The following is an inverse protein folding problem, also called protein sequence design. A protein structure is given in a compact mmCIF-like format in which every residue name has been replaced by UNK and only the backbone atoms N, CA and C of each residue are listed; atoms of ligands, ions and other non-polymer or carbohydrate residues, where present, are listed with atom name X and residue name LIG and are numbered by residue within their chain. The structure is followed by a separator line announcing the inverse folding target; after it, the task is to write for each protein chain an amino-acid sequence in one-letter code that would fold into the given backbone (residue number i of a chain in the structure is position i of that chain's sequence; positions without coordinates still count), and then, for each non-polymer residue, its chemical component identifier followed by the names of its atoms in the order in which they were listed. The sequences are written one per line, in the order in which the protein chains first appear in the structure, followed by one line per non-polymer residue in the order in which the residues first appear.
data_IF_215306498942
#
_entry.id   IF_215306498942
#
_cell.length_a   1.000
_cell.length_b   1.000
_cell.length_c   1.000
_cell.angle_alpha   90.00
_cell.angle_beta   90.00
_cell.angle_gamma   90.00
#
_symmetry.space_group_name_H-M   'P 1'
#
loop_
_entity.id
_entity.type
_entity.pdbx_description
1 polymer ?
#
# COMPACT_ATOMS: atom_id res chain seq x y z
N UNK A 1 32.19 -34.66 -25.23
CA UNK A 1 32.51 -34.29 -23.64
C UNK A 1 33.12 -32.58 -23.63
N UNK A 2 32.26 -31.54 -23.04
CA UNK A 2 33.12 -30.34 -23.13
C UNK A 2 32.02 -29.11 -22.47
N UNK A 3 31.97 -29.11 -21.37
CA UNK A 3 30.73 -28.60 -20.72
C UNK A 3 31.06 -27.07 -20.28
N UNK A 4 29.99 -26.65 -21.00
CA UNK A 4 29.97 -25.37 -20.83
C UNK A 4 31.43 -24.20 -20.15
N UNK A 5 31.52 -23.09 -21.05
CA UNK A 5 32.46 -22.30 -21.18
C UNK A 5 32.10 -20.97 -21.65
N UNK A 6 30.67 -21.18 -22.83
CA UNK A 6 29.97 -19.86 -23.29
C UNK A 6 29.15 -19.01 -22.60
N UNK A 7 29.11 -19.19 -20.96
CA UNK A 7 28.49 -18.43 -20.61
C UNK A 7 28.48 -17.92 -19.85
N UNK A 8 29.41 -16.90 -20.13
CA UNK A 8 30.00 -15.96 -19.46
C UNK A 8 29.63 -14.18 -19.97
N UNK A 9 28.93 -14.47 -21.38
CA UNK A 9 28.51 -12.68 -21.63
C UNK A 9 26.89 -12.53 -21.13
N UNK A 10 26.18 -13.16 -20.43
CA UNK A 10 24.97 -12.65 -20.82
C UNK A 10 23.75 -12.59 -19.12
N UNK A 11 24.55 -13.33 -18.27
CA UNK A 11 24.23 -13.43 -16.88
C UNK A 11 24.16 -12.69 -15.85
N UNK A 12 24.59 -11.11 -15.93
CA UNK A 12 25.16 -9.79 -15.65
C UNK A 12 24.18 -9.38 -15.03
N UNK A 13 23.03 -8.89 -16.07
CA UNK A 13 22.31 -7.89 -15.96
C UNK A 13 20.33 -8.17 -15.89
N UNK A 14 20.16 -9.16 -15.55
CA UNK A 14 18.72 -9.39 -15.44
C UNK A 14 17.98 -9.56 -13.73
N UNK A 15 18.92 -9.12 -12.78
CA UNK A 15 18.34 -8.66 -11.56
C UNK A 15 18.30 -7.24 -11.58
N UNK A 16 16.91 -7.25 -12.45
CA UNK A 16 15.61 -6.11 -12.35
C UNK A 16 15.20 -6.44 -11.20
N UNK A 17 16.04 -5.91 -9.69
CA UNK A 17 14.87 -5.20 -8.46
C UNK A 17 13.37 -5.53 -9.10
N UNK A 18 12.70 -6.61 -8.84
CA UNK A 18 10.89 -6.50 -8.46
C UNK A 18 10.85 -5.17 -8.60
N UNK A 19 10.82 -4.22 -9.04
CA UNK A 19 10.09 -2.89 -8.82
C UNK A 19 9.14 -2.66 -7.95
N UNK A 20 9.15 -2.93 -6.42
CA UNK A 20 8.28 -2.96 -5.97
C UNK A 20 7.06 -2.10 -6.25
N UNK A 21 7.40 -0.29 -6.60
CA UNK A 21 6.24 0.27 -7.01
C UNK A 21 6.89 0.61 -9.09
N UNK A 22 6.03 -0.69 -9.36
CA UNK A 22 5.96 -0.22 -11.22
C UNK A 22 5.85 1.14 -11.81
N UNK A 23 6.20 1.69 -12.63
CA UNK A 23 6.18 3.17 -13.44
C UNK A 23 5.38 3.01 -14.35
N UNK A 24 5.17 1.66 -15.01
CA UNK A 24 4.35 0.73 -16.66
C UNK A 24 3.05 0.40 -15.70
N UNK A 25 2.80 -0.03 -16.77
CA UNK A 25 1.15 -0.64 -16.84
C UNK A 25 1.37 -2.31 -15.98
N UNK A 26 2.04 -2.36 -15.15
CA UNK A 26 2.03 -3.68 -14.15
C UNK A 26 1.43 -3.44 -13.02
N UNK A 27 0.71 -4.19 -11.86
CA UNK A 27 0.12 -4.21 -11.08
C UNK A 27 0.17 -3.43 -10.24
N UNK A 28 -0.04 -2.25 -9.58
CA UNK A 28 0.49 -1.06 -8.79
C UNK A 28 0.26 -1.76 -7.27
N UNK A 29 0.50 -2.04 -6.51
CA UNK A 29 0.32 -3.11 -5.63
C UNK A 29 -0.47 -2.26 -4.20
N UNK A 30 -0.82 -0.83 -4.79
CA UNK A 30 -1.50 -0.33 -3.84
C UNK A 30 -3.17 -0.30 -4.92
N UNK A 31 -4.53 -0.40 -4.06
CA UNK A 31 -5.53 -0.58 -4.57
C UNK A 31 -6.45 0.98 -4.17
N UNK A 32 -7.30 0.85 -4.77
CA UNK A 32 -8.13 2.16 -4.09
C UNK A 32 -7.86 3.88 -4.80
N UNK A 33 -6.61 3.66 -5.89
CA UNK A 33 -6.38 4.92 -6.10
C UNK A 33 -4.95 5.47 -4.81
N UNK A 34 -4.25 4.66 -4.20
CA UNK A 34 -3.22 4.57 -3.03
C UNK A 34 -1.44 4.62 -4.36
N UNK A 35 -1.40 5.61 -3.60
CA UNK A 35 0.15 6.06 -4.46
C UNK A 35 0.76 4.99 -3.84
N UNK A 36 1.61 4.26 -4.58
CA UNK A 36 3.26 3.54 -4.08
C UNK A 36 4.07 4.27 -4.31
N UNK A 37 5.23 4.01 -2.77
CA UNK A 37 6.07 4.52 -2.77
C UNK A 37 7.27 3.56 -2.24
N UNK A 38 8.72 3.36 -3.22
CA UNK A 38 9.48 2.99 -2.96
C UNK A 38 10.06 3.24 -1.23
N UNK A 39 10.58 2.23 -0.94
CA UNK A 39 11.73 2.66 0.51
C UNK A 39 12.84 1.75 0.43
N UNK A 40 13.54 1.86 1.10
CA UNK A 40 15.13 1.30 0.81
C UNK A 40 14.93 -0.16 1.20
N UNK A 41 14.24 -1.39 1.65
CA UNK A 41 13.76 -2.01 1.75
C UNK A 41 12.25 -2.52 0.94
N UNK A 42 11.73 -1.87 0.92
CA UNK A 42 10.09 -2.53 1.02
C UNK A 42 9.26 -1.39 -0.17
N UNK A 43 8.23 -1.30 0.04
CA UNK A 43 7.38 -0.66 -0.70
C UNK A 43 6.16 -0.05 0.90
N UNK A 44 5.61 1.37 0.37
CA UNK A 44 4.83 1.70 1.34
C UNK A 44 3.35 2.32 0.23
N UNK A 45 2.62 2.23 0.47
CA UNK A 45 1.35 2.92 0.24
C UNK A 45 0.56 4.11 0.69
N UNK A 46 0.71 5.04 -0.03
CA UNK A 46 0.24 6.58 0.55
C UNK A 46 -1.68 6.33 -0.39
N UNK A 47 -2.45 5.71 1.32
CA UNK A 47 -4.12 5.82 1.28
C UNK A 47 -4.67 6.91 1.23
N UNK A 48 -5.71 7.31 0.50
CA UNK A 48 -6.67 8.58 0.61
C UNK A 48 -7.66 7.98 1.48
N UNK A 49 -8.05 9.28 2.11
CA UNK A 49 -8.62 9.47 3.54
C UNK A 49 -9.68 8.25 3.78
N UNK A 50 -9.92 7.75 2.88
CA UNK A 50 -10.98 6.35 3.28
C UNK A 50 -10.43 5.13 2.85
N UNK A 51 -9.36 5.45 3.21
CA UNK A 51 -8.66 3.58 2.62
C UNK A 51 -7.62 3.60 3.92
N UNK A 52 -7.47 2.42 4.47
CA UNK A 52 -6.14 2.10 5.05
C UNK A 52 -5.28 0.56 4.53
N UNK A 53 -4.65 0.24 5.32
CA UNK A 53 -3.98 -1.22 5.46
C UNK A 53 -2.55 -1.17 4.52
N UNK A 54 -2.10 -1.90 4.52
CA UNK A 54 -0.63 -2.14 3.57
C UNK A 54 -0.73 -1.88 2.44
N UNK A 55 -1.72 -1.91 1.63
CA UNK A 55 -2.04 -1.94 0.10
C UNK A 55 -3.42 -0.84 -0.13
N UNK A 56 -3.92 0.15 0.78
CA UNK A 56 -4.99 0.83 0.83
C UNK A 56 -6.60 -0.36 0.60
N UNK A 57 -6.46 -1.55 0.58
CA UNK A 57 -7.40 -2.45 0.32
C UNK A 57 -8.47 -2.30 1.73
N UNK A 58 -8.73 -1.60 2.65
CA UNK A 58 -9.87 -1.72 3.68
C UNK A 58 -10.02 -0.13 3.50
N UNK A 59 -11.38 -0.32 3.73
CA UNK A 59 -11.84 1.36 3.77
C UNK A 59 -12.05 1.63 5.06
N UNK A 60 -11.07 2.80 5.17
CA UNK A 60 -11.10 3.52 6.57
C UNK A 60 -12.35 4.12 6.41
N UNK A 61 -12.95 3.60 8.31
CA UNK A 61 -14.08 4.20 8.41
C UNK A 61 -13.54 5.73 9.33
N UNK A 62 -12.38 5.75 9.34
CA UNK A 62 -11.65 6.82 9.95
C UNK A 62 -11.96 8.20 9.10
N UNK A 63 -11.47 8.18 7.64
CA UNK A 63 -12.18 9.62 6.81
C UNK A 63 -13.88 9.90 7.55
N UNK A 64 -14.40 9.18 8.11
CA UNK A 64 -15.87 10.08 8.86
C UNK A 64 -15.46 10.40 10.06
N UNK A 65 -14.29 10.08 10.78
CA UNK A 65 -13.46 10.46 11.96
C UNK A 65 -12.72 11.86 11.47
N UNK A 66 -12.45 12.50 10.48
CA UNK A 66 -12.38 13.94 10.02
C UNK A 66 -13.87 14.56 9.73
N UNK A 67 -15.02 14.05 10.53
CA UNK A 67 -15.73 14.86 10.87
C UNK A 67 -15.30 15.56 12.42
N UNK A 68 -15.28 17.09 12.79
CA UNK A 68 -14.98 17.76 13.71
C UNK A 68 -16.26 17.23 14.91
N UNK A 69 -17.32 16.11 14.97
CA UNK A 69 -18.28 16.35 15.33
C UNK A 69 -18.71 14.98 16.32
N UNK A 70 -17.60 14.37 17.05
CA UNK A 70 -18.01 13.31 17.71
C UNK A 70 -17.53 13.92 19.30
N UNK A 71 -17.91 14.59 20.03
CA UNK A 71 -18.17 15.16 20.95
C UNK A 71 -19.85 14.48 21.65
N UNK A 72 -20.23 13.60 21.33
CA UNK A 72 -21.54 13.41 21.49
C UNK A 72 -22.22 12.16 20.97
N UNK A 73 -21.18 11.07 20.83
CA UNK A 73 -21.81 9.51 21.71
C UNK A 73 -22.29 9.58 22.74
N UNK A 74 -24.01 9.64 23.13
CA UNK A 74 -24.32 9.00 24.08
C UNK A 74 -24.99 9.98 25.11
N UNK A 75 -26.19 10.87 24.62
CA UNK A 75 -26.97 10.99 25.58
C UNK A 75 -28.25 9.73 26.44
N UNK A 76 -27.50 9.38 26.98
CA UNK A 76 -28.10 7.96 27.55
C UNK A 76 -28.24 7.75 29.20
N UNK A 77 -28.35 8.94 29.63
CA UNK A 77 -29.24 8.98 31.25
C UNK A 77 -30.86 9.77 31.29
N UNK A 78 -31.44 9.26 30.44
CA UNK A 78 -32.82 8.91 30.88
C UNK A 78 -32.64 8.53 32.17
N UNK A 79 -32.84 9.16 33.21
CA UNK A 79 -33.73 9.11 34.45
C UNK A 79 -33.72 10.52 35.18
N UNK A 80 -34.68 10.82 35.18
CA UNK A 80 -35.33 12.10 36.55
C UNK A 80 -35.95 11.01 37.59
N UNK A 81 -35.52 11.55 38.34
CA UNK A 81 -36.45 10.88 39.85
C UNK A 81 -36.59 12.41 40.65
#
# INVERSE_FOLDING_TARGET
MTPALTALVGEMLTQARADPCPTLPQPNPCFNGGTCLVTWNDFQCTCPDNFTGPTCGTVSRASDLWRPQDFGSREQHRQGS
#
